data_IF_550070349791
#
_entry.id   IF_550070349791
#
_cell.length_a   1.000
_cell.length_b   1.000
_cell.length_c   1.000
_cell.angle_alpha   90.00
_cell.angle_beta   90.00
_cell.angle_gamma   90.00
#
_symmetry.space_group_name_H-M   'P 1'
#
loop_
_entity.id
_entity.type
_entity.pdbx_description
1 polymer ?
#
# COMPACT_ATOMS: atom_id res chain seq x y z
N UNK A 1 11.85 -4.20 -14.28
CA UNK A 1 10.33 -3.57 -13.29
C UNK A 1 10.27 -3.78 -12.14
N UNK A 2 9.72 -2.65 -11.53
CA UNK A 2 9.22 -2.59 -10.47
C UNK A 2 8.50 -3.67 -9.87
N UNK A 3 8.33 -4.17 -9.13
CA UNK A 3 7.25 -5.21 -8.55
C UNK A 3 6.21 -4.31 -7.60
N UNK A 4 4.94 -4.76 -7.76
CA UNK A 4 4.15 -4.13 -6.77
C UNK A 4 4.47 -4.03 -5.47
N UNK A 5 4.80 -4.75 -4.72
CA UNK A 5 5.57 -5.19 -3.50
C UNK A 5 6.82 -3.88 -3.21
N UNK A 6 7.31 -3.28 -4.16
CA UNK A 6 8.32 -2.36 -4.03
C UNK A 6 7.93 -1.02 -4.66
N UNK A 7 6.85 -0.99 -5.13
CA UNK A 7 6.03 -0.21 -5.35
C UNK A 7 4.80 0.49 -3.93
N UNK A 8 4.64 -0.27 -3.43
CA UNK A 8 3.83 -0.43 -2.40
C UNK A 8 5.12 0.16 -1.13
N UNK A 9 5.65 -0.57 -0.94
CA UNK A 9 7.03 -0.57 0.35
C UNK A 9 7.71 0.95 0.16
N UNK A 10 8.42 1.33 -1.44
CA UNK A 10 8.49 2.87 -1.47
C UNK A 10 7.45 3.70 -1.13
N UNK A 11 5.47 3.94 -0.96
CA UNK A 11 5.19 4.69 -0.67
C UNK A 11 4.99 4.52 0.96
N UNK A 12 4.92 3.53 1.44
CA UNK A 12 4.91 3.45 2.76
C UNK A 12 6.39 4.08 3.77
N UNK A 13 7.15 3.70 3.04
CA UNK A 13 8.28 4.21 3.57
C UNK A 13 8.61 5.99 3.63
N UNK A 14 7.66 6.43 3.13
CA UNK A 14 7.72 8.22 2.85
C UNK A 14 6.95 8.48 3.61
N UNK A 15 5.97 7.18 4.36
CA UNK A 15 5.02 7.81 5.25
C UNK A 15 5.97 7.94 6.68
N UNK A 16 4.96 8.81 7.80
CA UNK A 16 6.20 8.89 9.00
C UNK A 16 5.21 8.11 9.52
N UNK A 17 6.03 7.50 11.14
CA UNK A 17 5.50 6.39 11.95
C UNK A 17 3.87 6.72 12.48
N UNK A 18 3.56 7.85 12.47
CA UNK A 18 2.30 8.59 12.66
C UNK A 18 0.98 8.12 11.83
N UNK A 19 1.27 8.50 10.69
CA UNK A 19 0.84 7.85 9.33
C UNK A 19 0.81 6.42 9.22
N UNK A 20 2.07 5.92 9.34
CA UNK A 20 2.07 4.39 9.10
C UNK A 20 0.82 3.90 9.88
N UNK A 21 1.22 4.07 11.41
CA UNK A 21 -0.02 3.78 12.58
C UNK A 21 -1.17 3.56 12.11
N UNK A 22 -2.21 4.94 11.83
CA UNK A 22 -3.28 5.24 11.14
C UNK A 22 -2.95 4.49 9.92
N UNK A 23 -2.48 4.54 8.95
CA UNK A 23 -2.48 3.49 7.62
C UNK A 23 -3.02 1.81 7.83
N UNK A 24 -2.45 1.48 8.63
CA UNK A 24 -2.51 -0.09 9.38
C UNK A 24 -4.20 0.26 10.20
N UNK A 25 -4.11 1.13 10.96
CA UNK A 25 -5.32 0.96 11.30
C UNK A 25 -6.64 0.87 10.22
N UNK A 26 -6.86 1.98 9.36
CA UNK A 26 -7.53 1.79 8.37
C UNK A 26 -7.74 0.88 8.05
N UNK A 27 -6.72 -0.31 7.44
CA UNK A 27 -6.44 -1.52 7.01
C UNK A 27 -6.90 -2.56 7.60
N UNK A 28 -6.74 -2.36 9.02
CA UNK A 28 -7.53 -3.83 9.52
C UNK A 28 -8.96 -3.39 10.08
N UNK A 29 -9.11 -1.89 10.50
CA UNK A 29 -11.05 -1.37 10.16
C UNK A 29 -11.72 -1.59 8.91
N UNK A 30 -11.16 -1.88 7.73
CA UNK A 30 -11.93 -1.61 6.12
C UNK A 30 -11.83 -3.05 5.67
N UNK A 31 -10.56 -4.46 6.38
CA UNK A 31 -11.01 -5.57 5.96
C UNK A 31 -10.05 -6.58 6.96
N UNK A 32 -9.66 -6.00 8.15
CA UNK A 32 -9.72 -7.49 9.10
C UNK A 32 -8.38 -8.43 8.91
N UNK A 33 -8.01 -8.25 8.12
CA UNK A 33 -6.64 -9.01 7.51
C UNK A 33 -5.63 -8.63 8.68
N UNK A 34 -5.40 -7.91 9.58
CA UNK A 34 -4.07 -7.53 10.54
C UNK A 34 -5.07 -7.27 11.79
N UNK A 35 -4.14 -8.11 12.80
CA UNK A 35 -4.83 -8.14 14.00
C UNK A 35 -4.02 -6.56 14.68
N UNK A 36 -4.87 -6.26 15.87
CA UNK A 36 -4.58 -5.03 16.56
C UNK A 36 -3.17 -5.27 17.30
N UNK A 37 -3.06 -6.70 17.71
CA UNK A 37 -1.81 -6.90 18.33
C UNK A 37 -0.48 -6.70 16.87
N UNK A 38 -0.80 -7.59 16.14
CA UNK A 38 0.36 -7.28 15.04
C UNK A 38 0.55 -5.61 14.48
N UNK A 39 -0.10 -5.06 14.84
CA UNK A 39 -0.18 -3.38 14.23
C UNK A 39 0.55 -2.76 14.84
N UNK A 40 0.89 -2.88 16.15
CA UNK A 40 2.17 -2.24 16.97
C UNK A 40 3.47 -2.53 16.78
N UNK A 41 3.14 -3.53 16.35
CA UNK A 41 4.97 -4.45 15.47
C UNK A 41 5.37 -4.49 14.58
N UNK A 42 4.53 -4.46 13.80
CA UNK A 42 4.61 -4.84 12.28
C UNK A 42 5.51 -3.44 11.28
N UNK A 43 6.39 -3.74 10.98
CA UNK A 43 7.41 -3.17 10.07
C UNK A 43 6.84 -2.94 8.62
N UNK A 44 7.19 -1.66 8.21
CA UNK A 44 6.30 -1.29 6.62
C UNK A 44 6.56 -2.73 5.88
N UNK A 45 7.68 -3.71 5.58
CA UNK A 45 7.47 -5.04 4.93
C UNK A 45 6.68 -6.02 5.33
N UNK A 46 6.19 -6.45 6.38
CA UNK A 46 5.08 -6.96 7.00
C UNK A 46 3.49 -6.56 6.32
N UNK A 47 3.67 -5.22 6.66
CA UNK A 47 2.43 -4.55 5.77
C UNK A 47 2.45 -4.75 4.38
N UNK A 48 3.04 -4.48 3.48
CA UNK A 48 3.21 -5.11 2.32
C UNK A 48 3.09 -6.16 2.02
N UNK A 49 3.39 -7.20 2.39
CA UNK A 49 3.71 -8.53 2.38
C UNK A 49 1.59 -9.02 2.51
N UNK A 50 1.49 -8.64 3.60
CA UNK A 50 0.12 -9.23 4.04
C UNK A 50 -0.83 -8.51 2.93
N UNK A 51 -0.41 -7.26 2.72
CA UNK A 51 -1.73 -6.69 1.65
C UNK A 51 -1.43 -7.55 0.31
N UNK A 52 -0.16 -8.13 0.22
CA UNK A 52 -0.20 -8.58 -1.44
C UNK A 52 -0.88 -9.96 -1.22
N UNK A 53 -0.63 -10.50 -0.29
CA UNK A 53 -1.29 -11.82 0.56
C UNK A 53 -2.67 -12.28 0.79
N UNK A 54 -3.13 -10.79 1.06
CA UNK A 54 -4.53 -10.74 1.38
C UNK A 54 -5.46 -10.75 -0.02
N UNK A 55 -5.00 -9.44 -1.10
CA UNK A 55 -5.83 -8.83 -1.50
C UNK A 55 -5.31 -9.06 -3.44
N UNK A 56 -4.28 -9.70 -2.94
CA UNK A 56 -3.37 -9.79 -4.55
C UNK A 56 -2.54 -8.33 -5.02
N UNK A 57 -1.72 -8.71 -5.54
CA UNK A 57 -1.04 -7.16 -6.14
C UNK A 57 -1.46 -5.83 -6.87
N UNK A 58 -2.77 -6.46 -7.57
CA UNK A 58 -3.16 -5.67 -8.18
C UNK A 58 -4.17 -4.69 -7.28
N UNK A 59 -5.23 -5.19 -6.25
CA UNK A 59 -6.12 -4.51 -5.43
C UNK A 59 -5.28 -4.39 -4.09
N UNK A 60 -4.28 -4.86 -3.78
CA UNK A 60 -2.98 -4.13 -2.98
C UNK A 60 -3.10 -2.37 -3.06
N UNK A 61 -2.47 -2.16 -4.43
CA UNK A 61 -2.39 -1.20 -4.76
C UNK A 61 -3.47 -0.03 -4.70
N UNK A 62 -4.75 -0.58 -4.98
CA UNK A 62 -5.88 0.13 -5.12
C UNK A 62 -6.24 0.81 -3.88
N UNK A 63 -5.97 -0.22 -2.69
CA UNK A 63 -6.34 -0.21 -1.20
C UNK A 63 -5.64 0.53 -0.68
N UNK A 64 -4.36 1.03 -1.06
CA UNK A 64 -3.14 1.67 -0.75
C UNK A 64 -3.19 3.30 -1.16
N UNK A 65 -3.53 3.10 -2.59
CA UNK A 65 -3.74 4.55 -2.80
C UNK A 65 -5.37 5.41 -2.23
N UNK A 66 -6.34 4.61 -1.80
CA UNK A 66 -7.18 4.62 -1.25
C UNK A 66 -7.34 5.06 0.67
N UNK A 67 -6.22 4.40 1.08
CA UNK A 67 -5.94 4.78 2.11
C UNK A 67 -5.31 5.99 2.32
N UNK A 68 -4.28 6.04 1.46
CA UNK A 68 -3.44 7.32 1.21
C UNK A 68 -4.11 8.40 1.34
N UNK A 69 -5.21 8.61 0.20
CA UNK A 69 -6.40 9.65 0.34
C UNK A 69 -6.71 9.98 1.16
N UNK A 70 -7.46 8.95 2.24
CA UNK A 70 -8.18 9.58 3.71
C UNK A 70 -6.93 9.73 4.27
N UNK A 71 -5.42 9.57 4.51
CA UNK A 71 -4.40 10.21 5.35
C UNK A 71 -4.05 11.38 5.08
N UNK A 72 -4.64 12.18 4.00
CA UNK A 72 -4.71 13.68 2.91
C UNK A 72 -3.44 13.33 2.20
N UNK A 73 -2.94 11.87 2.21
CA UNK A 73 -1.38 11.78 1.50
C UNK A 73 -1.62 11.73 0.13
N UNK A 74 -2.05 12.73 -0.34
CA UNK A 74 -2.86 12.58 -1.66
C UNK A 74 -1.48 12.56 -3.23
N UNK A 75 -0.45 13.30 -2.71
CA UNK A 75 0.82 13.38 -3.48
C UNK A 75 1.64 11.98 -3.72
N UNK A 76 1.27 10.83 -2.30
CA UNK A 76 2.23 10.07 -2.54
C UNK A 76 1.07 8.82 -3.46
N UNK A 77 -0.45 9.33 -3.23
CA UNK A 77 -1.24 8.27 -3.85
C UNK A 77 -1.41 8.51 -5.16
N UNK A 78 -1.40 9.26 -5.93
CA UNK A 78 -1.19 9.74 -7.11
C UNK A 78 0.65 9.57 -7.67
N UNK A 79 1.47 9.83 -7.07
CA UNK A 79 2.36 8.57 -7.26
C UNK A 79 2.38 7.21 -7.63
N UNK A 80 1.87 7.27 -6.34
CA UNK A 80 1.78 5.12 -6.47
C UNK A 80 0.75 4.84 -7.77
N UNK A 81 -0.24 5.34 -7.98
CA UNK A 81 -1.38 5.17 -9.08
C UNK A 81 -0.47 5.45 -10.40
N UNK A 82 0.09 6.54 -10.35
CA UNK A 82 0.67 6.72 -11.78
C UNK A 82 1.64 5.66 -12.63
N UNK A 83 2.69 5.23 -11.13
CA UNK A 83 3.84 4.14 -11.27
C UNK A 83 3.14 2.77 -11.45
N UNK A 84 2.38 2.34 -10.97
CA UNK A 84 1.20 0.95 -11.49
C UNK A 84 0.74 1.22 -12.68
N UNK A 85 0.04 2.55 -13.19
CA UNK A 85 -0.24 2.60 -14.52
C UNK A 85 0.76 2.49 -15.68
N UNK A 86 2.02 2.66 -15.22
CA UNK A 86 3.19 2.93 -16.24
C UNK A 86 3.53 1.23 -16.15
N UNK A 87 3.42 1.20 -15.11
CA UNK A 87 3.81 -0.61 -15.15
C UNK A 87 2.88 -1.27 -16.10
N UNK A 88 1.33 -1.18 -15.55
CA UNK A 88 0.55 -2.13 -16.55
C UNK A 88 1.02 -1.78 -18.33
N UNK A 89 1.06 -0.14 -18.55
CA UNK A 89 1.32 0.02 -19.78
C UNK A 89 2.41 -0.34 -20.30
N UNK A 90 3.93 -0.81 -19.85
CA UNK A 90 4.51 -1.80 -20.87
C UNK A 90 4.54 -3.08 -20.21
N UNK A 91 3.39 -3.48 -20.30
CA UNK A 91 2.74 -5.16 -20.29
C UNK A 91 1.94 -5.40 -22.04
N UNK A 92 1.79 -4.35 -22.67
CA UNK A 92 0.72 -4.04 -23.38
C UNK A 92 1.24 -4.29 -24.80
N UNK A 93 2.45 -4.28 -25.04
CA UNK A 93 3.37 -4.26 -26.16
C UNK A 93 4.04 -5.87 -26.91
N UNK A 94 2.95 -6.36 -27.51
CA UNK A 94 2.69 -7.55 -28.53
C UNK A 94 2.23 -7.15 -29.88
#
# INVERSE_FOLDING_TARGET
>A
MESVEELLMNSLKELEKKELKEFQWHLHKDHECISKSEMEKRDRVKTVDKMVACFGPEDAVKITVRILGKLNQNNLAEQLENKHKKAQAECNTN
#
